data_IF_799977859800
#
_entry.id   IF_799977859800
#
_cell.length_a   1.000
_cell.length_b   1.000
_cell.length_c   1.000
_cell.angle_alpha   90.00
_cell.angle_beta   90.00
_cell.angle_gamma   90.00
#
_symmetry.space_group_name_H-M   'P 1'
#
loop_
_entity.id
_entity.type
_entity.pdbx_description
1 polymer ?
#
# COMPACT_ATOMS: atom_id res chain seq x y z
N UNK A 1 14.70 1.55 3.68
CA UNK A 1 14.58 2.92 3.97
C UNK A 1 12.96 3.20 3.59
N UNK A 2 12.45 4.13 5.01
CA UNK A 2 11.10 4.43 5.02
C UNK A 2 11.29 5.58 4.20
N UNK A 3 9.86 5.86 3.38
CA UNK A 3 10.62 7.40 2.85
C UNK A 3 8.85 7.89 3.00
N UNK A 4 8.46 9.22 3.82
CA UNK A 4 7.17 9.95 3.98
C UNK A 4 7.35 11.32 3.80
N UNK A 5 5.88 11.75 3.38
CA UNK A 5 5.91 12.95 2.73
C UNK A 5 6.68 14.45 4.05
N UNK A 6 6.87 15.30 3.58
CA UNK A 6 7.49 16.17 4.62
C UNK A 6 5.73 17.05 4.67
N UNK A 7 5.62 17.65 5.79
CA UNK A 7 4.92 18.73 6.59
C UNK A 7 5.25 20.02 6.15
N UNK A 8 3.99 20.61 6.29
CA UNK A 8 3.91 22.28 6.13
C UNK A 8 4.11 22.80 7.33
N UNK A 9 5.07 23.64 8.55
CA UNK A 9 4.53 23.88 9.84
C UNK A 9 4.15 25.44 9.46
N UNK A 10 3.78 25.71 10.94
CA UNK A 10 3.56 27.45 10.93
C UNK A 10 4.15 28.17 10.17
N UNK A 11 5.25 27.69 10.68
CA UNK A 11 6.67 28.80 10.24
C UNK A 11 7.22 28.99 8.90
N UNK A 12 6.57 28.00 8.34
CA UNK A 12 7.37 26.84 6.30
C UNK A 12 6.48 26.68 5.69
N UNK A 13 6.45 26.86 5.14
CA UNK A 13 5.73 26.22 3.64
C UNK A 13 6.99 25.36 2.79
N UNK A 14 5.93 23.92 2.19
CA UNK A 14 6.78 23.34 1.57
C UNK A 14 7.16 24.49 -0.08
N UNK A 15 8.51 24.03 -0.22
CA UNK A 15 8.86 24.64 -1.37
C UNK A 15 8.54 23.90 -2.67
N UNK A 16 8.27 23.96 -3.50
CA UNK A 16 7.86 23.12 -4.88
C UNK A 16 8.10 21.74 -5.52
N UNK A 17 9.79 21.78 -5.05
CA UNK A 17 9.82 20.22 -4.74
C UNK A 17 9.87 19.23 -4.18
N UNK A 18 9.69 20.18 -2.83
CA UNK A 18 9.12 19.57 -1.71
C UNK A 18 7.87 18.83 -1.98
N UNK A 19 6.51 19.26 -2.53
CA UNK A 19 5.01 19.09 -2.85
C UNK A 19 4.94 18.11 -3.76
N UNK A 20 6.33 18.33 -4.89
CA UNK A 20 6.49 17.00 -5.66
C UNK A 20 6.50 15.75 -5.53
N UNK A 21 7.94 15.97 -4.53
CA UNK A 21 8.33 14.79 -3.90
C UNK A 21 7.34 14.09 -3.19
N UNK A 22 6.48 14.73 -2.46
CA UNK A 22 5.63 14.54 -2.02
C UNK A 22 4.22 14.13 -2.84
N UNK A 23 3.87 14.48 -3.59
CA UNK A 23 2.98 13.89 -4.94
C UNK A 23 3.44 12.47 -5.55
N UNK A 24 5.18 12.71 -5.35
CA UNK A 24 5.10 10.91 -6.22
C UNK A 24 4.76 9.94 -4.78
N UNK A 25 5.51 10.64 -3.65
CA UNK A 25 5.11 9.30 -2.55
C UNK A 25 3.98 9.02 -2.67
N UNK A 26 2.83 10.08 -2.63
CA UNK A 26 1.52 9.68 -2.28
C UNK A 26 0.99 9.02 -3.40
N UNK A 27 1.35 9.07 -4.53
CA UNK A 27 0.79 7.88 -5.90
C UNK A 27 1.45 6.80 -5.80
N UNK A 28 2.52 6.63 -5.28
CA UNK A 28 2.80 5.41 -4.94
C UNK A 28 1.85 4.77 -3.64
N UNK A 29 1.89 5.23 -2.81
CA UNK A 29 0.67 4.91 -1.70
C UNK A 29 -0.47 4.58 -1.94
N UNK A 30 -1.40 5.82 -2.87
CA UNK A 30 -2.65 5.30 -3.26
C UNK A 30 -3.08 4.15 -3.55
N UNK A 31 -1.76 3.01 -4.02
CA UNK A 31 -2.66 1.56 -4.56
C UNK A 31 -2.36 0.73 -3.29
N UNK A 32 -1.33 0.44 -2.83
CA UNK A 32 -1.46 0.34 -1.17
C UNK A 32 -2.69 0.65 -0.23
N UNK A 33 -3.21 1.41 -0.30
CA UNK A 33 -3.97 2.26 0.97
C UNK A 33 -5.55 1.43 0.06
N UNK A 34 -5.64 1.59 -0.97
CA UNK A 34 -6.75 1.08 -2.03
C UNK A 34 -7.18 -0.07 -1.16
N UNK A 35 -6.14 -0.52 -1.74
CA UNK A 35 -5.92 -2.26 -1.64
C UNK A 35 -6.30 -2.88 -0.29
N UNK A 36 -5.43 -2.09 0.60
CA UNK A 36 -5.77 -2.33 1.97
C UNK A 36 -7.27 -1.97 2.60
N UNK A 37 -7.56 -0.72 1.98
CA UNK A 37 -9.19 -0.43 1.72
C UNK A 37 -9.95 -1.67 1.94
N UNK A 38 -9.80 -2.38 0.55
CA UNK A 38 -10.70 -3.05 0.06
C UNK A 38 -10.72 -4.51 0.88
N UNK A 39 -9.28 -5.11 1.74
CA UNK A 39 -9.34 -6.18 2.16
C UNK A 39 -10.08 -5.93 3.50
N UNK A 40 -10.03 -4.70 4.18
CA UNK A 40 -10.43 -4.44 5.06
C UNK A 40 -12.10 -4.44 5.45
N UNK A 41 -12.66 -3.77 3.87
CA UNK A 41 -14.33 -4.15 3.12
C UNK A 41 -14.48 -4.94 3.40
N UNK A 42 -13.89 -6.29 2.93
CA UNK A 42 -14.16 -7.78 2.58
C UNK A 42 -14.05 -8.57 3.72
N UNK A 43 -13.54 -7.56 4.86
CA UNK A 43 -13.07 -8.71 5.96
C UNK A 43 -11.76 -9.75 5.99
N UNK A 44 -11.42 -9.63 4.82
CA UNK A 44 -10.03 -10.80 4.52
C UNK A 44 -8.95 -10.72 5.82
N UNK A 45 -8.88 -9.98 5.72
CA UNK A 45 -7.76 -9.62 7.06
C UNK A 45 -8.68 -10.15 8.48
N UNK A 46 -9.30 -10.46 8.56
CA UNK A 46 -10.33 -10.99 9.78
C UNK A 46 -9.83 -12.14 9.50
N UNK A 47 -10.40 -12.97 8.08
CA UNK A 47 -10.43 -14.09 7.63
C UNK A 47 -9.24 -14.74 7.81
N UNK A 48 -8.33 -14.49 7.25
CA UNK A 48 -6.81 -14.75 7.94
C UNK A 48 -6.24 -15.27 9.09
N UNK A 49 -6.72 -14.01 9.85
CA UNK A 49 -6.14 -14.00 10.95
C UNK A 49 -6.86 -15.07 12.01
N UNK A 50 -8.12 -15.52 11.66
CA UNK A 50 -8.76 -16.46 12.88
C UNK A 50 -8.06 -17.57 12.01
N UNK A 51 -7.89 -18.15 10.94
CA UNK A 51 -7.86 -19.25 10.10
C UNK A 51 -6.63 -19.21 9.26
N UNK A 52 -5.29 -20.03 9.42
CA UNK A 52 -3.80 -20.07 8.77
C UNK A 52 -4.14 -20.60 7.38
N UNK A 53 -5.30 -21.36 7.15
CA UNK A 53 -5.99 -22.12 5.66
C UNK A 53 -6.09 -20.73 4.95
N UNK A 54 -6.96 -19.67 5.47
CA UNK A 54 -7.00 -18.57 4.59
C UNK A 54 -5.73 -17.86 4.22
N UNK A 55 -4.88 -17.88 5.47
CA UNK A 55 -3.48 -16.85 5.52
C UNK A 55 -2.93 -17.65 3.73
N UNK A 56 -2.79 -19.16 3.63
CA UNK A 56 -1.85 -19.95 2.84
C UNK A 56 -2.73 -19.97 1.54
N UNK A 57 -3.74 -19.76 1.29
CA UNK A 57 -4.64 -19.55 0.18
C UNK A 57 -4.34 -18.42 -0.02
N UNK A 58 -4.68 -17.35 0.25
CA UNK A 58 -4.21 -15.87 -0.17
C UNK A 58 -2.56 -15.56 -0.66
N UNK A 59 -1.68 -16.59 0.49
CA UNK A 59 -0.22 -16.45 -0.03
C UNK A 59 -0.25 -17.25 -1.17
N UNK A 60 -0.29 -18.27 -1.79
CA UNK A 60 -0.22 -19.13 -3.19
C UNK A 60 -1.15 -17.99 -4.24
N UNK A 61 -2.76 -17.31 -3.89
CA UNK A 61 -2.79 -16.73 -4.94
C UNK A 61 -2.14 -15.39 -5.61
N UNK A 62 -1.69 -14.80 -4.39
CA UNK A 62 -0.49 -13.55 -4.72
C UNK A 62 0.62 -14.36 -5.08
N UNK A 63 1.08 -15.24 -4.61
CA UNK A 63 2.56 -15.61 -5.24
C UNK A 63 2.21 -16.29 -6.75
N UNK A 64 1.25 -16.45 -7.40
CA UNK A 64 0.66 -16.78 -8.84
C UNK A 64 0.79 -15.75 -9.48
N UNK A 65 -0.09 -14.44 -8.96
CA UNK A 65 -0.09 -13.31 -9.29
C UNK A 65 0.77 -12.86 -9.80
N UNK A 66 1.85 -12.56 -9.11
CA UNK A 66 3.15 -11.60 -8.68
C UNK A 66 3.93 -12.27 -9.60
N UNK A 67 4.23 -13.82 -9.72
CA UNK A 67 5.16 -14.54 -11.03
C UNK A 67 4.34 -14.25 -12.49
N UNK A 68 2.79 -14.32 -12.84
CA UNK A 68 2.86 -13.66 -13.62
C UNK A 68 2.84 -12.05 -14.43
N UNK A 69 2.73 -11.30 -13.02
CA UNK A 69 3.00 -10.20 -13.48
C UNK A 69 4.37 -9.71 -14.39
N UNK A 70 5.56 -10.59 -13.15
CA UNK A 70 6.63 -10.56 -13.58
C UNK A 70 7.26 -11.03 -15.16
N UNK A 71 6.50 -11.78 -15.69
CA UNK A 71 6.68 -12.89 -16.95
C UNK A 71 5.24 -11.92 -17.77
N UNK A 72 4.61 -11.14 -17.47
CA UNK A 72 4.30 -10.25 -18.11
C UNK A 72 5.07 -9.35 -19.51
#
# INVERSE_FOLDING_TARGET
MIITGRKATRSRRLTDAEREANRLVSRERAAVEHGFANLKTWRVLTKVRMNARHATTLLRALLVLANTEVHR
#
